data_IF_599101134518
#
_entry.id   IF_599101134518
#
_cell.length_a   1.000
_cell.length_b   1.000
_cell.length_c   1.000
_cell.angle_alpha   90.00
_cell.angle_beta   90.00
_cell.angle_gamma   90.00
#
_symmetry.space_group_name_H-M   'P 1'
#
loop_
_entity.id
_entity.type
_entity.pdbx_description
1 polymer ?
#
# COMPACT_ATOMS: atom_id res chain seq x y z
N UNK A 1 3.58 15.25 11.56
CA UNK A 1 2.57 14.72 12.05
C UNK A 1 2.81 14.22 13.42
N UNK A 2 2.04 14.45 14.46
CA UNK A 2 2.16 14.26 16.23
C UNK A 2 2.33 12.40 16.15
N UNK A 3 2.59 11.48 16.65
CA UNK A 3 3.46 10.23 16.39
C UNK A 3 1.94 9.54 16.89
N UNK A 4 1.42 10.38 18.13
CA UNK A 4 -0.18 10.03 18.76
C UNK A 4 -1.29 9.74 17.50
N UNK A 5 -1.26 10.49 16.80
CA UNK A 5 -2.73 10.28 15.47
C UNK A 5 -2.32 9.15 14.48
N UNK A 6 -1.18 9.32 14.19
CA UNK A 6 -0.76 7.86 13.55
C UNK A 6 -1.34 6.67 13.94
N UNK A 7 -0.61 6.97 15.36
CA UNK A 7 -1.04 5.40 15.78
C UNK A 7 -2.70 4.81 15.80
N UNK A 8 -3.48 6.23 16.11
CA UNK A 8 -5.17 6.23 16.31
C UNK A 8 -5.26 5.63 15.12
N UNK A 9 -5.04 6.41 13.93
CA UNK A 9 -5.30 5.62 12.40
C UNK A 9 -4.88 4.54 11.73
N UNK A 10 -3.87 3.67 12.54
CA UNK A 10 -3.80 2.50 12.54
C UNK A 10 -4.32 1.46 12.70
N UNK A 11 -4.98 2.04 14.45
CA UNK A 11 -5.74 1.07 15.10
C UNK A 11 -7.06 0.65 14.12
N UNK A 12 -7.53 1.93 13.71
CA UNK A 12 -8.92 1.47 13.11
C UNK A 12 -8.72 0.97 11.68
N UNK A 13 -7.77 0.44 11.31
CA UNK A 13 -7.64 -0.07 9.87
C UNK A 13 -8.06 -1.66 9.41
N UNK A 14 -9.11 -1.54 8.39
CA UNK A 14 -9.34 -3.19 8.18
C UNK A 14 -8.34 -3.91 8.25
N UNK A 15 -8.09 -5.48 8.31
CA UNK A 15 -7.00 -6.31 8.64
C UNK A 15 -6.52 -6.49 7.43
N UNK A 16 -7.03 -6.62 6.39
CA UNK A 16 -5.98 -6.26 4.66
C UNK A 16 -5.14 -5.01 4.58
N UNK A 17 -6.12 -4.21 4.99
CA UNK A 17 -5.55 -2.56 4.78
C UNK A 17 -4.16 -2.30 5.81
N UNK A 18 -4.48 -3.33 6.89
CA UNK A 18 -3.18 -3.57 7.96
C UNK A 18 -1.72 -4.28 7.92
N UNK A 19 -2.37 -5.53 7.16
CA UNK A 19 -1.36 -6.14 6.25
C UNK A 19 -0.88 -5.38 5.26
N UNK A 20 -1.38 -4.49 4.19
CA UNK A 20 -0.85 -3.99 3.08
C UNK A 20 0.20 -2.59 3.85
N UNK A 21 -0.25 -2.19 5.13
CA UNK A 21 0.83 -1.24 5.66
C UNK A 21 1.85 -1.93 5.58
N UNK A 22 1.85 -2.68 6.55
CA UNK A 22 3.00 -3.34 7.37
C UNK A 22 3.83 -4.30 6.14
N UNK A 23 3.42 -4.82 4.71
CA UNK A 23 4.11 -4.85 3.84
C UNK A 23 5.23 -3.72 3.65
N UNK A 24 3.76 -3.04 3.38
CA UNK A 24 4.89 -1.47 2.66
C UNK A 24 5.61 -0.70 3.53
N UNK A 25 5.93 -0.95 4.32
CA UNK A 25 7.32 -0.59 5.58
C UNK A 25 8.13 -1.43 5.53
N UNK A 26 8.15 -2.82 5.06
CA UNK A 26 8.93 -3.21 5.28
C UNK A 26 9.59 -4.00 3.96
N UNK A 27 9.16 -4.02 3.23
CA UNK A 27 9.28 -4.45 1.68
C UNK A 27 9.43 -3.60 1.02
N UNK A 28 8.79 -2.16 0.74
CA UNK A 28 8.76 -0.95 0.47
C UNK A 28 7.96 -0.99 -0.87
N UNK A 29 8.35 -1.78 -1.92
CA UNK A 29 7.09 -1.67 -2.99
C UNK A 29 6.38 -2.63 -3.07
N UNK A 30 4.96 -2.40 -3.53
CA UNK A 30 3.68 -3.32 -3.83
C UNK A 30 2.81 -3.06 -5.26
N UNK A 31 2.66 -4.30 -5.85
CA UNK A 31 2.15 -4.16 -7.13
C UNK A 31 0.94 -5.02 -6.88
N UNK A 32 -0.17 -5.03 -8.15
CA UNK A 32 -1.32 -5.81 -7.67
C UNK A 32 -1.00 -6.94 -8.04
N UNK A 33 0.35 -7.87 -8.68
CA UNK A 33 0.50 -9.33 -8.88
C UNK A 33 1.09 -9.46 -7.61
N UNK A 34 1.90 -9.05 -7.02
CA UNK A 34 2.78 -9.09 -6.01
C UNK A 34 1.57 -9.57 -4.27
N UNK A 35 0.95 -8.28 -4.28
CA UNK A 35 -0.60 -8.01 -3.90
C UNK A 35 -1.14 -9.67 -3.38
N UNK A 36 -1.42 -10.32 -5.08
CA UNK A 36 -2.26 -11.39 -5.40
C UNK A 36 -1.55 -12.08 -5.04
N UNK A 37 -0.38 -12.26 -4.82
CA UNK A 37 0.38 -13.56 -4.95
C UNK A 37 0.36 -13.69 -3.17
N UNK A 38 0.53 -12.88 -2.39
CA UNK A 38 0.32 -12.70 -1.12
C UNK A 38 -0.53 -12.51 0.01
N UNK A 39 -1.64 -12.17 -0.76
CA UNK A 39 -3.18 -12.73 0.19
C UNK A 39 -4.14 -12.94 -0.68
N UNK A 40 -4.28 -13.62 -2.10
CA UNK A 40 -5.29 -14.22 -2.55
C UNK A 40 -5.93 -13.39 -3.14
N UNK A 41 -6.14 -12.08 -3.49
CA UNK A 41 -6.77 -10.73 -3.74
C UNK A 41 -6.41 -9.43 -4.77
N UNK A 42 -7.61 -9.25 -5.44
CA UNK A 42 -7.12 -7.93 -6.62
C UNK A 42 -7.46 -6.80 -5.68
N UNK A 43 -7.47 -7.18 -4.50
CA UNK A 43 -8.30 -5.24 -3.93
C UNK A 43 -7.13 -4.28 -3.88
N UNK A 44 -6.02 -4.49 -4.34
CA UNK A 44 -4.69 -3.81 -3.75
C UNK A 44 -5.15 -2.37 -3.72
N UNK A 45 -5.66 -1.52 -4.64
CA UNK A 45 -6.38 -0.48 -5.29
C UNK A 45 -6.99 0.35 -4.23
N UNK A 46 -7.57 -0.38 -3.38
CA UNK A 46 -8.96 -0.32 -2.76
C UNK A 46 -7.90 -0.17 -1.14
N UNK A 47 -7.09 -1.20 -0.63
CA UNK A 47 -6.55 -1.05 0.48
C UNK A 47 -5.06 0.18 -0.15
N UNK A 48 -5.05 0.47 -1.08
CA UNK A 48 -3.91 1.58 -0.95
C UNK A 48 -5.09 2.87 -0.50
N UNK A 49 -6.15 2.74 -1.21
CA UNK A 49 -7.16 3.95 -0.85
C UNK A 49 -7.56 4.28 0.58
N UNK A 50 -7.60 3.25 1.03
CA UNK A 50 -7.97 3.21 2.76
C UNK A 50 -6.74 3.72 3.40
N UNK A 51 -5.33 3.42 2.79
CA UNK A 51 -4.63 3.99 3.50
C UNK A 51 -4.46 5.56 3.20
N UNK A 52 -4.54 5.92 1.86
CA UNK A 52 -4.52 7.10 1.65
C UNK A 52 -5.20 8.18 2.62
N UNK A 53 -6.72 7.49 2.94
CA UNK A 53 -7.98 8.38 3.76
C UNK A 53 -7.66 8.07 5.55
N UNK A 54 -6.41 6.98 5.54
CA UNK A 54 -6.00 7.33 7.09
C UNK A 54 -5.25 7.80 7.31
N UNK A 55 -4.62 8.80 6.34
CA UNK A 55 -3.28 10.06 6.27
C UNK A 55 -1.96 9.36 6.02
N UNK A 56 -1.93 7.97 5.60
CA UNK A 56 -0.70 7.42 5.16
C UNK A 56 -0.30 8.31 4.06
N UNK A 57 0.98 8.61 3.52
CA UNK A 57 1.44 8.73 2.32
C UNK A 57 1.92 7.92 1.14
N UNK A 58 1.23 7.58 0.52
CA UNK A 58 1.60 6.37 -0.25
C UNK A 58 1.48 6.50 -2.11
N UNK A 59 2.71 6.60 -2.59
CA UNK A 59 3.14 6.96 -3.42
C UNK A 59 2.87 5.72 -4.71
N UNK A 60 2.42 6.05 -6.08
CA UNK A 60 2.08 5.47 -7.35
C UNK A 60 3.40 5.60 -8.23
N UNK A 61 3.91 4.70 -8.44
CA UNK A 61 5.02 4.70 -9.46
C UNK A 61 4.33 4.18 -10.59
N UNK A 62 4.23 4.49 -11.92
CA UNK A 62 3.82 3.65 -13.18
C UNK A 62 5.28 3.08 -13.64
N UNK A 63 5.15 1.74 -14.01
CA UNK A 63 6.16 0.49 -14.03
C UNK A 63 5.90 0.32 -15.24
N UNK A 64 6.61 0.22 -16.52
CA UNK A 64 6.61 -0.86 -17.75
C UNK A 64 7.44 -2.03 -17.49
N UNK A 65 6.14 -2.99 -18.18
CA UNK A 65 7.56 -4.36 -17.90
C UNK A 65 7.86 -5.06 -19.25
N UNK A 66 8.49 -5.87 -19.54
CA UNK A 66 9.58 -6.25 -20.34
C UNK A 66 8.82 -6.50 -21.45
N UNK A 67 7.14 -6.76 -21.74
CA UNK A 67 6.22 -6.49 -23.04
C UNK A 67 5.64 -5.29 -23.33
N UNK A 68 5.78 -4.48 -22.73
CA UNK A 68 5.95 -2.88 -22.61
C UNK A 68 4.45 -2.97 -21.90
N UNK A 69 3.74 -3.11 -21.34
CA UNK A 69 2.39 -2.91 -20.45
C UNK A 69 3.32 -2.45 -19.54
N UNK A 70 1.94 -1.49 -18.87
CA UNK A 70 2.48 -0.66 -17.51
C UNK A 70 1.25 -1.01 -16.59
N UNK A 71 2.13 -1.05 -15.41
CA UNK A 71 1.34 -1.54 -14.27
C UNK A 71 1.85 -0.49 -12.94
N UNK A 72 0.94 -0.35 -12.15
CA UNK A 72 1.34 0.47 -10.58
C UNK A 72 2.00 -0.15 -9.84
N UNK A 73 3.01 0.24 -9.17
CA UNK A 73 3.91 0.12 -7.95
C UNK A 73 3.70 0.98 -6.91
N UNK A 74 3.24 0.49 -6.02
CA UNK A 74 2.98 1.63 -4.49
C UNK A 74 4.23 1.44 -3.64
N UNK A 75 4.24 2.75 -3.12
CA UNK A 75 5.48 2.84 -2.00
C UNK A 75 5.28 3.38 -1.09
N UNK A 76 5.24 3.24 0.42
CA UNK A 76 5.31 4.28 1.55
C UNK A 76 6.44 5.60 1.38
N UNK A 77 5.84 6.56 1.47
CA UNK A 77 6.59 7.51 1.42
C UNK A 77 6.92 7.79 3.03
N UNK A 78 8.74 7.15 3.19
CA UNK A 78 8.62 7.75 4.71
C UNK A 78 8.84 9.42 4.71
N UNK A 79 8.19 10.10 5.69
CA UNK A 79 8.30 11.21 6.38
C UNK A 79 9.79 11.77 7.23
#
# INVERSE_FOLDING_TARGET
MNTTSAMVAELNLKPLTKKTLNYLRHSGALTPLVFWSLYGSMALAQQINELRNAGFKVKTTMKIDEEGSRYPSYTLETA
#
